data_IF_780773556881
#
_entry.id   IF_780773556881
#
_cell.length_a   1.000
_cell.length_b   1.000
_cell.length_c   1.000
_cell.angle_alpha   90.00
_cell.angle_beta   90.00
_cell.angle_gamma   90.00
#
_symmetry.space_group_name_H-M   'P 1'
#
loop_
_entity.id
_entity.type
_entity.pdbx_description
1 polymer ?
#
# COMPACT_ATOMS: atom_id res chain seq x y z
N UNK A 1 4.85 12.77 8.30
CA UNK A 1 4.46 12.75 7.27
C UNK A 1 3.17 13.45 7.47
N UNK A 2 2.43 14.64 7.06
CA UNK A 2 1.06 14.53 7.46
C UNK A 2 0.23 14.08 6.15
N UNK A 3 -0.79 13.48 6.05
CA UNK A 3 -1.80 13.32 5.06
C UNK A 3 -2.26 14.11 3.91
N UNK A 4 -2.34 15.24 4.30
CA UNK A 4 -2.01 16.42 2.97
C UNK A 4 -0.49 16.43 2.31
N UNK A 5 0.25 15.24 2.67
CA UNK A 5 1.55 15.21 1.59
C UNK A 5 1.33 14.03 0.32
N UNK A 6 0.07 13.23 0.73
CA UNK A 6 -0.26 12.33 0.29
C UNK A 6 -1.08 12.09 -1.10
N UNK A 7 -0.54 12.73 -2.50
CA UNK A 7 -1.87 12.42 -3.44
C UNK A 7 -2.40 11.47 -3.24
N UNK A 8 -1.94 9.92 -3.54
CA UNK A 8 -2.81 8.78 -3.80
C UNK A 8 -2.48 7.59 -2.48
N UNK A 9 -3.65 6.87 -2.05
CA UNK A 9 -2.92 5.74 -1.83
C UNK A 9 -3.48 4.13 -2.45
N UNK A 10 -2.57 3.78 -3.47
CA UNK A 10 -3.31 2.85 -4.46
C UNK A 10 -3.14 1.49 -3.42
N UNK A 11 -4.57 0.75 -3.46
CA UNK A 11 -4.97 -1.08 -2.88
C UNK A 11 -4.46 -1.74 -3.65
N UNK A 12 -3.71 -2.76 -3.94
CA UNK A 12 -3.30 -3.84 -3.98
C UNK A 12 -3.46 -5.47 -3.40
N UNK A 13 -3.62 -6.26 -3.90
CA UNK A 13 -4.24 -7.88 -3.55
C UNK A 13 -5.52 -8.45 -4.06
N UNK A 14 -5.63 -9.19 -3.42
CA UNK A 14 -7.27 -9.90 -3.85
C UNK A 14 -8.06 -9.18 -3.38
N UNK A 15 -7.53 -8.56 -2.16
CA UNK A 15 -8.52 -7.71 -1.33
C UNK A 15 -9.38 -6.50 -1.82
N UNK A 16 -8.05 -5.78 -2.49
CA UNK A 16 -7.73 -4.50 -2.93
C UNK A 16 -8.78 -4.06 -4.12
N UNK A 17 -9.28 -5.32 -5.05
CA UNK A 17 -10.36 -5.42 -6.10
C UNK A 17 -11.86 -5.32 -5.45
N UNK A 18 -12.05 -5.89 -3.92
CA UNK A 18 -13.16 -6.03 -3.78
C UNK A 18 -13.97 -5.26 -2.36
N UNK A 19 -12.38 -4.76 -1.59
CA UNK A 19 -12.91 -4.34 -0.58
C UNK A 19 -13.52 -3.14 -0.96
N UNK A 20 -14.67 -3.03 0.26
CA UNK A 20 -15.33 -1.71 0.41
C UNK A 20 -14.20 -0.80 1.25
N UNK A 21 -13.93 0.40 0.63
CA UNK A 21 -13.51 1.59 1.22
C UNK A 21 -13.67 2.70 2.47
N UNK A 22 -15.47 2.47 2.16
CA UNK A 22 -16.14 3.08 3.31
C UNK A 22 -16.38 2.05 4.77
N UNK A 23 -16.17 0.77 4.13
CA UNK A 23 -16.11 -0.04 5.53
C UNK A 23 -14.83 -0.13 5.93
N UNK A 24 -13.82 -0.43 5.50
CA UNK A 24 -12.54 -0.28 5.47
C UNK A 24 -11.93 1.18 6.28
N UNK A 25 -12.57 2.29 5.84
CA UNK A 25 -12.14 3.49 6.72
C UNK A 25 -12.83 3.22 8.30
N UNK A 26 -14.30 2.82 8.03
CA UNK A 26 -15.15 2.69 9.26
C UNK A 26 -14.72 2.12 10.34
N UNK A 27 -13.95 0.81 10.13
CA UNK A 27 -13.29 -0.35 11.35
C UNK A 27 -11.76 -0.04 11.31
N UNK A 28 -11.77 1.54 10.37
CA UNK A 28 -10.03 1.94 11.34
C UNK A 28 -8.85 0.89 10.44
N UNK A 29 -8.96 0.08 9.52
CA UNK A 29 -8.15 -0.31 8.27
C UNK A 29 -7.43 0.59 7.52
N UNK A 30 -8.30 1.76 7.05
CA UNK A 30 -7.93 3.24 6.06
C UNK A 30 -7.77 3.90 6.86
N UNK A 31 -7.21 5.48 6.89
CA UNK A 31 -7.06 6.08 7.28
C UNK A 31 -8.22 7.15 6.60
N UNK A 32 -9.20 8.29 7.26
CA UNK A 32 -10.22 8.34 6.83
C UNK A 32 -10.01 10.14 5.65
N UNK A 33 -8.57 10.28 6.31
CA UNK A 33 -7.96 11.71 5.71
C UNK A 33 -8.10 11.14 3.92
N UNK A 34 -7.79 10.02 3.61
CA UNK A 34 -7.52 9.80 2.41
C UNK A 34 -8.56 9.09 1.33
N UNK A 35 -9.84 9.20 2.15
CA UNK A 35 -10.98 8.79 1.52
C UNK A 35 -11.31 8.65 0.21
N UNK A 36 -11.24 10.09 -0.13
CA UNK A 36 -11.18 10.58 -1.83
C UNK A 36 -10.18 10.19 -2.46
N UNK A 37 -8.83 9.84 -2.21
CA UNK A 37 -7.52 9.56 -2.35
C UNK A 37 -7.11 7.78 -2.44
N UNK A 38 -8.02 7.49 -2.40
CA UNK A 38 -7.89 5.61 -2.37
C UNK A 38 -8.45 5.10 -3.69
N UNK A 39 -7.10 4.59 -4.69
CA UNK A 39 -7.28 3.76 -5.92
C UNK A 39 -7.27 2.52 -5.97
N UNK A 40 -8.25 1.63 -6.01
CA UNK A 40 -7.99 -0.25 -6.06
C UNK A 40 -7.42 -0.48 -7.59
N UNK A 41 -6.31 -1.14 -7.18
CA UNK A 41 -5.40 -1.64 -8.27
C UNK A 41 -5.52 -3.23 -8.32
N UNK A 42 -5.79 -4.28 -7.88
CA UNK A 42 -5.91 -5.38 -8.10
C UNK A 42 -4.37 -5.99 -8.09
N UNK A 43 -4.51 -7.07 -8.71
CA UNK A 43 -3.26 -7.50 -8.48
C UNK A 43 -1.88 -7.33 -9.21
N UNK A 44 -1.67 -6.11 -8.62
CA UNK A 44 -0.71 -5.66 -9.60
C UNK A 44 0.87 -6.43 -9.57
N UNK A 45 0.86 -7.44 -8.50
CA UNK A 45 2.14 -8.95 -8.81
C UNK A 45 1.54 -9.44 -10.10
N UNK A 46 0.59 -9.69 -10.01
CA UNK A 46 0.59 -10.64 -11.75
C UNK A 46 0.70 -9.75 -12.98
N UNK A 47 -0.06 -8.43 -12.92
CA UNK A 47 0.12 -7.42 -13.38
C UNK A 47 1.83 -6.95 -13.77
N UNK A 48 2.28 -6.91 -13.05
CA UNK A 48 3.98 -6.53 -12.98
C UNK A 48 4.78 -7.93 -13.33
N UNK A 49 4.15 -9.39 -13.32
CA UNK A 49 5.12 -10.26 -13.95
C UNK A 49 4.81 -9.95 -14.94
N UNK A 50 3.62 -10.16 -15.75
CA UNK A 50 3.20 -10.08 -17.02
C UNK A 50 4.15 -8.93 -17.78
N UNK A 51 4.38 -7.64 -17.50
CA UNK A 51 4.53 -6.65 -17.70
C UNK A 51 6.77 -7.43 -18.17
N UNK A 52 7.07 -7.54 -16.74
CA UNK A 52 8.44 -8.17 -16.75
C UNK A 52 8.58 -9.05 -17.86
N UNK A 53 7.65 -10.35 -17.94
CA UNK A 53 7.88 -10.92 -19.16
C UNK A 53 7.81 -10.33 -20.59
N UNK A 54 6.58 -9.45 -20.88
CA UNK A 54 6.81 -9.02 -22.26
C UNK A 54 7.80 -7.68 -22.74
N UNK A 55 8.43 -7.48 -21.47
CA UNK A 55 8.94 -6.03 -21.52
C UNK A 55 10.50 -6.23 -21.14
N UNK A 56 11.90 -6.55 -22.34
CA UNK A 56 12.69 -6.38 -21.36
C UNK A 56 13.33 -4.72 -21.30
N UNK A 57 12.36 -3.93 -21.28
CA UNK A 57 12.65 -2.35 -21.22
C UNK A 57 12.35 -1.91 -19.64
N UNK A 58 11.17 -2.82 -19.17
CA UNK A 58 10.69 -3.10 -17.79
C UNK A 58 11.74 -3.52 -16.84
N UNK A 59 12.31 -3.65 -17.32
CA UNK A 59 13.76 -4.13 -16.53
C UNK A 59 14.59 -3.00 -15.69
N UNK A 60 14.50 -2.16 -16.32
CA UNK A 60 15.24 -0.60 -16.25
C UNK A 60 14.47 0.08 -15.51
N UNK A 61 12.56 -0.41 -15.57
CA UNK A 61 11.79 0.33 -14.29
C UNK A 61 12.35 -0.43 -13.27
N UNK A 62 11.92 -1.53 -13.27
CA UNK A 62 12.33 -2.55 -11.51
C UNK A 62 13.84 -2.03 -11.24
N UNK A 63 14.78 -1.58 -11.54
CA UNK A 63 16.18 -1.27 -11.15
C UNK A 63 16.09 -0.02 -10.39
N UNK A 64 15.20 0.76 -11.10
CA UNK A 64 15.51 1.78 -10.78
C UNK A 64 14.48 2.31 -9.38
N UNK A 65 13.59 1.09 -9.93
CA UNK A 65 12.31 1.07 -8.16
C UNK A 65 13.16 0.63 -7.17
N UNK A 66 14.03 -0.81 -7.24
CA UNK A 66 14.71 -1.21 -6.50
C UNK A 66 15.92 0.05 -5.74
N UNK A 67 16.46 0.58 -6.65
CA UNK A 67 17.51 1.73 -6.22
C UNK A 67 16.27 2.62 -5.25
N UNK A 68 14.88 2.88 -5.34
CA UNK A 68 14.34 4.47 -4.38
C UNK A 68 13.77 3.45 -3.33
N UNK A 69 13.95 2.16 -3.28
CA UNK A 69 12.96 1.28 -2.14
C UNK A 69 14.03 1.17 -1.07
N UNK A 70 13.84 1.65 0.01
CA UNK A 70 13.95 1.05 1.44
C UNK A 70 13.11 -0.22 2.63
N UNK A 71 13.53 -0.90 2.57
CA UNK A 71 12.70 -1.43 3.56
C UNK A 71 12.97 -0.96 4.88
N UNK A 72 11.56 -0.62 5.59
CA UNK A 72 11.72 -0.28 7.47
C UNK A 72 11.06 -1.63 7.76
N UNK A 73 12.95 -2.02 9.02
CA UNK A 73 11.99 -2.99 9.29
C UNK A 73 11.09 -2.81 11.00
N UNK A 74 9.89 -3.46 10.97
CA UNK A 74 8.80 -2.71 11.85
C UNK A 74 9.21 -3.47 13.44
N UNK A 75 9.83 -4.98 13.03
CA UNK A 75 8.92 -5.93 14.10
C UNK A 75 9.90 -5.65 15.64
N UNK A 76 11.19 -4.97 15.59
CA UNK A 76 11.84 -4.27 16.63
C UNK A 76 11.38 -2.77 17.14
N UNK A 77 10.64 -2.36 16.60
CA UNK A 77 10.01 -0.60 16.66
C UNK A 77 8.96 -0.79 17.79
N UNK A 78 9.70 -0.13 18.83
CA UNK A 78 8.93 -0.29 20.28
C UNK A 78 7.34 0.76 19.66
N UNK A 79 7.69 1.72 18.97
CA UNK A 79 6.38 2.54 18.35
C UNK A 79 5.68 1.68 17.86
N UNK A 80 5.79 1.31 16.77
CA UNK A 80 4.59 0.43 15.84
C UNK A 80 4.34 -1.05 17.01
N UNK A 81 4.91 -1.66 17.98
CA UNK A 81 4.09 -2.21 18.90
C UNK A 81 2.97 -1.42 19.71
N UNK A 82 3.60 -0.25 20.31
CA UNK A 82 2.26 0.53 20.70
C UNK A 82 1.14 0.84 19.84
N UNK A 83 1.11 1.24 18.51
CA UNK A 83 0.10 1.82 17.89
C UNK A 83 -0.57 0.24 17.42
N UNK A 84 0.03 -0.63 16.98
CA UNK A 84 -0.68 -1.90 16.70
C UNK A 84 -1.36 -2.35 17.74
N UNK A 85 -1.05 -2.42 19.16
CA UNK A 85 -1.93 -2.46 20.41
C UNK A 85 -3.09 -1.39 20.46
N UNK A 86 -2.90 -0.35 19.84
CA UNK A 86 -3.79 1.01 20.18
C UNK A 86 -4.93 0.94 18.98
N UNK A 87 -4.53 -0.29 18.00
CA UNK A 87 -5.58 0.02 16.94
C UNK A 87 -6.14 -1.50 16.95
N UNK A 88 -6.08 -2.11 18.01
CA UNK A 88 -6.52 -3.24 18.29
C UNK A 88 -7.91 -3.51 18.40
N UNK A 89 -8.58 -2.47 18.71
CA UNK A 89 -10.14 -2.16 19.32
C UNK A 89 -10.45 -1.23 18.47
N UNK A 90 -11.53 -1.64 17.71
CA UNK A 90 -12.34 -0.55 16.75
C UNK A 90 -13.75 -0.47 17.63
#
# INVERSE_FOLDING_TARGET
MNFDQIDALFLAGGFGNYINTGNAIRIGLLPAELKERIIPLGNTSGTGAILALKSVKFNEIIKELLGKTRHIELAGDEDFATEFAMNMFF
#
